data_IF_277648491372
#
_entry.id   IF_277648491372
#
_cell.length_a   1.000
_cell.length_b   1.000
_cell.length_c   1.000
_cell.angle_alpha   90.00
_cell.angle_beta   90.00
_cell.angle_gamma   90.00
#
_symmetry.space_group_name_H-M   'P 1'
#
loop_
_entity.id
_entity.type
_entity.pdbx_description
1 polymer ?
#
# COMPACT_ATOMS: atom_id res chain seq x y z
N UNK A 1 3.35 5.81 16.83
CA UNK A 1 3.13 6.81 15.82
C UNK A 1 2.44 7.40 15.13
N UNK A 2 1.12 6.21 14.68
CA UNK A 2 0.48 6.97 14.04
C UNK A 2 -0.93 7.52 14.95
N UNK A 3 -0.84 7.50 16.43
CA UNK A 3 -1.49 7.37 17.34
C UNK A 3 -1.55 9.26 18.10
N UNK A 4 0.20 9.35 17.82
CA UNK A 4 0.72 10.69 18.23
C UNK A 4 0.64 11.81 16.97
N UNK A 5 0.95 11.31 15.72
CA UNK A 5 0.18 12.51 14.74
C UNK A 5 -1.12 12.64 14.47
N UNK A 6 -1.98 11.95 15.14
CA UNK A 6 -3.17 12.42 15.50
C UNK A 6 -3.56 13.10 16.38
N UNK A 7 -2.96 12.97 17.87
CA UNK A 7 -2.64 13.45 19.32
C UNK A 7 -2.34 15.54 18.45
N UNK A 8 -1.25 15.43 17.77
CA UNK A 8 -0.90 16.48 16.96
C UNK A 8 -1.97 17.58 16.00
N UNK A 9 -3.02 16.70 15.81
CA UNK A 9 -4.14 17.18 14.62
C UNK A 9 -4.41 16.67 13.45
N UNK A 10 -2.86 15.73 12.91
CA UNK A 10 -3.38 15.44 11.61
C UNK A 10 -4.55 14.45 11.44
N UNK A 11 -5.02 14.60 10.25
CA UNK A 11 -5.89 13.92 10.04
C UNK A 11 -5.98 12.95 8.82
N UNK A 12 -6.74 12.07 8.79
CA UNK A 12 -6.65 11.09 7.43
C UNK A 12 -6.74 11.49 6.25
N UNK A 13 -7.55 12.53 5.76
CA UNK A 13 -7.05 13.36 4.88
C UNK A 13 -5.72 13.49 4.64
N UNK A 14 -5.00 14.11 5.23
CA UNK A 14 -3.78 14.78 5.22
C UNK A 14 -2.94 13.28 4.89
N UNK A 15 -2.76 12.32 5.81
CA UNK A 15 -2.45 11.07 5.42
C UNK A 15 -2.47 10.46 4.28
N UNK A 16 -3.98 10.59 3.55
CA UNK A 16 -4.04 10.19 1.89
C UNK A 16 -3.25 11.23 1.22
N UNK A 17 -3.43 12.61 1.15
CA UNK A 17 -2.90 13.93 0.26
C UNK A 17 -1.33 12.85 0.27
N UNK A 18 -0.58 12.74 1.76
CA UNK A 18 1.09 12.70 1.75
C UNK A 18 1.08 11.49 0.52
N UNK A 19 0.35 9.99 0.78
CA UNK A 19 0.46 8.78 0.26
C UNK A 19 -0.16 9.38 -0.99
N UNK A 20 -1.03 10.00 -2.05
CA UNK A 20 -1.08 10.23 -3.42
C UNK A 20 0.12 10.35 -3.88
N UNK A 21 1.21 11.45 -3.40
CA UNK A 21 2.24 12.10 -3.48
C UNK A 21 3.07 10.80 -3.41
N UNK A 22 3.56 9.94 -2.97
CA UNK A 22 4.30 8.56 -3.05
C UNK A 22 4.95 8.64 -4.14
N UNK A 23 5.91 8.67 -4.20
CA UNK A 23 6.49 8.49 -5.85
C UNK A 23 6.70 7.21 -6.29
N UNK A 24 5.82 6.69 -7.79
CA UNK A 24 6.14 4.95 -8.28
C UNK A 24 6.92 5.88 -9.27
N UNK A 25 7.74 5.11 -9.58
CA UNK A 25 8.62 5.34 -11.00
C UNK A 25 7.86 4.83 -12.48
N UNK A 26 7.75 5.61 -13.29
CA UNK A 26 6.74 5.58 -13.95
C UNK A 26 6.92 4.07 -15.03
N UNK A 27 8.24 3.59 -15.42
CA UNK A 27 8.91 2.10 -16.32
C UNK A 27 8.20 1.03 -14.89
N UNK A 28 7.89 1.47 -13.82
CA UNK A 28 7.06 0.45 -13.16
C UNK A 28 5.79 0.23 -13.14
N UNK A 29 5.35 1.45 -12.92
CA UNK A 29 3.58 1.58 -13.52
C UNK A 29 3.53 0.63 -15.18
N UNK A 30 4.52 1.45 -15.76
CA UNK A 30 4.09 0.62 -17.21
C UNK A 30 4.48 -1.10 -17.22
N UNK A 31 5.72 -1.38 -16.41
CA UNK A 31 5.87 -2.73 -16.42
C UNK A 31 4.25 -3.77 -15.80
N UNK A 32 3.92 -3.40 -14.46
CA UNK A 32 2.18 -3.52 -14.00
C UNK A 32 1.75 -3.75 -15.46
N UNK A 33 1.07 -2.70 -15.17
CA UNK A 33 0.30 -2.65 -16.80
C UNK A 33 0.45 -3.51 -18.11
N UNK A 34 1.79 -3.93 -18.52
CA UNK A 34 2.08 -4.95 -19.36
C UNK A 34 1.83 -5.55 -19.19
N UNK A 35 2.67 -6.27 -17.74
CA UNK A 35 2.28 -7.75 -17.03
C UNK A 35 0.93 -8.47 -17.51
N UNK A 36 -0.20 -7.40 -16.29
CA UNK A 36 -1.59 -7.47 -16.60
C UNK A 36 -2.06 -7.86 -17.76
N UNK A 37 -1.48 -6.82 -18.62
CA UNK A 37 -2.06 -6.79 -20.23
C UNK A 37 -1.76 -7.98 -21.26
N UNK A 38 -0.92 -8.39 -20.44
CA UNK A 38 -0.16 -10.46 -20.89
C UNK A 38 -0.73 -11.48 -20.26
N UNK A 39 -1.92 -10.99 -19.47
CA UNK A 39 -2.55 -11.60 -18.37
C UNK A 39 -1.49 -12.70 -17.62
N UNK A 40 -0.43 -12.02 -16.95
CA UNK A 40 -0.08 -12.47 -16.28
C UNK A 40 -0.71 -12.39 -14.79
N UNK A 41 -0.44 -13.37 -13.61
CA UNK A 41 -1.62 -13.08 -12.53
C UNK A 41 -0.35 -12.12 -11.49
N UNK A 42 -1.14 -11.27 -11.17
CA UNK A 42 -0.21 -10.31 -10.48
C UNK A 42 -0.62 -10.46 -8.75
N UNK A 43 0.02 -10.49 -7.94
CA UNK A 43 0.27 -10.27 -6.70
C UNK A 43 1.12 -9.56 -5.56
N UNK A 44 0.31 -8.70 -4.79
CA UNK A 44 1.30 -8.12 -3.88
C UNK A 44 1.37 -8.23 -2.13
N UNK A 45 2.35 -8.63 -2.15
CA UNK A 45 3.29 -9.02 -0.60
C UNK A 45 3.46 -7.77 -0.05
N UNK A 46 3.41 -7.46 1.10
CA UNK A 46 3.64 -6.05 2.01
C UNK A 46 3.87 -6.19 3.33
N UNK A 47 4.74 -5.88 3.97
CA UNK A 47 4.82 -5.34 5.62
C UNK A 47 4.00 -4.65 5.84
N UNK A 48 3.60 -3.26 4.73
CA UNK A 48 2.69 -2.18 4.99
C UNK A 48 1.59 -2.91 5.59
N UNK A 49 0.55 -1.55 5.67
CA UNK A 49 -1.16 -2.03 5.95
C UNK A 49 -1.89 -1.76 4.46
N UNK A 50 -2.85 -2.13 4.44
CA UNK A 50 -4.24 -1.98 3.58
C UNK A 50 -4.35 -0.93 3.15
N UNK A 51 -4.68 -0.25 4.29
CA UNK A 51 -4.88 1.33 3.98
C UNK A 51 -3.87 2.38 2.76
N UNK A 52 -2.64 1.93 3.05
CA UNK A 52 -1.74 2.81 3.00
C UNK A 52 -1.44 2.51 1.46
N UNK A 53 -1.02 0.74 1.07
CA UNK A 53 -0.75 0.39 -0.33
C UNK A 53 -2.22 0.43 -1.15
N UNK A 54 -3.57 0.07 -0.46
CA UNK A 54 -4.62 0.24 -1.72
C UNK A 54 -4.98 2.26 -2.10
N UNK A 55 -4.51 3.09 -0.89
CA UNK A 55 -4.44 4.10 -1.44
C UNK A 55 -3.77 4.59 -2.72
N UNK A 56 -2.39 4.18 -2.21
CA UNK A 56 -1.28 4.28 -3.23
C UNK A 56 -1.91 3.60 -5.24
N UNK A 57 -2.25 2.55 -5.00
CA UNK A 57 -2.58 1.52 -5.86
C UNK A 57 -3.88 2.25 -6.69
N UNK A 58 -4.51 2.89 -5.90
CA UNK A 58 -5.87 3.63 -7.02
C UNK A 58 -5.80 4.67 -7.04
N UNK A 59 -4.61 5.02 -6.59
CA UNK A 59 -4.07 6.92 -6.83
C UNK A 59 -3.71 6.76 -8.18
N UNK A 60 -3.01 5.60 -8.37
CA UNK A 60 -1.86 5.33 -9.65
C UNK A 60 -2.70 4.80 -10.74
N UNK A 61 -3.89 3.83 -10.66
CA UNK A 61 -4.81 3.19 -11.17
C UNK A 61 -4.40 1.78 -11.66
N UNK A 62 -3.62 1.50 -10.31
CA UNK A 62 -3.02 0.16 -10.22
C UNK A 62 -3.49 -0.94 -9.31
N UNK A 63 -4.92 -0.49 -9.16
CA UNK A 63 -5.16 -1.32 -7.94
C UNK A 63 -5.96 -2.56 -8.59
N UNK A 64 -6.58 -2.48 -9.62
CA UNK A 64 -7.06 -3.66 -10.64
C UNK A 64 -6.50 -4.74 -11.57
N UNK A 65 -4.69 -4.21 -11.15
CA UNK A 65 -4.21 -5.27 -12.04
C UNK A 65 -3.78 -6.11 -11.03
N UNK A 66 -3.87 -6.53 -9.79
CA UNK A 66 -3.55 -7.39 -9.01
C UNK A 66 -4.66 -8.45 -8.65
N UNK A 67 -4.49 -9.70 -8.69
CA UNK A 67 -6.00 -10.73 -7.76
C UNK A 67 -5.29 -10.66 -6.63
N UNK A 68 -4.42 -10.47 -5.80
CA UNK A 68 -4.28 -11.07 -4.45
C UNK A 68 -3.09 -9.89 -3.74
N UNK A 69 -3.85 -9.00 -2.78
CA UNK A 69 -2.78 -8.57 -1.83
C UNK A 69 -3.27 -8.81 -0.44
N UNK A 70 -1.77 -9.31 0.03
CA UNK A 70 -1.14 -9.51 1.31
C UNK A 70 -0.72 -8.27 2.09
N UNK A 71 -1.48 -8.38 3.13
CA UNK A 71 -0.62 -6.90 4.09
C UNK A 71 -1.34 -6.86 5.23
N UNK A 72 -0.71 -6.21 5.97
CA UNK A 72 -1.45 -6.12 7.24
C UNK A 72 -2.98 -5.39 7.46
N UNK A 73 -3.61 -5.95 8.32
CA UNK A 73 -4.79 -5.02 8.05
C UNK A 73 -5.26 -3.81 8.68
N UNK A 74 -5.90 -2.52 7.95
CA UNK A 74 -5.94 -1.49 8.77
C UNK A 74 -7.79 -1.22 8.28
N UNK A 75 -7.79 -0.43 9.35
CA UNK A 75 -8.93 0.62 9.22
C UNK A 75 -9.08 1.90 10.12
N UNK A 76 -10.09 2.61 9.44
CA UNK A 76 -10.55 4.00 10.37
C UNK A 76 -10.93 3.65 11.55
N UNK A 77 -10.84 4.13 12.74
CA UNK A 77 -12.09 4.07 14.04
C UNK A 77 -12.94 5.24 13.45
N UNK A 78 -13.92 5.07 14.56
CA UNK A 78 -15.19 6.29 14.78
C UNK A 78 -14.61 7.40 15.12
N UNK A 79 -13.45 7.27 15.94
CA UNK A 79 -12.62 8.61 16.26
C UNK A 79 -11.40 9.46 15.09
N UNK A 80 -11.80 8.44 13.73
CA UNK A 80 -10.92 9.41 12.96
C UNK A 80 -9.34 8.87 12.80
N UNK A 81 -9.13 7.80 13.62
CA UNK A 81 -7.55 7.14 14.08
C UNK A 81 -7.17 5.91 13.03
N UNK A 82 -6.29 6.27 12.38
CA UNK A 82 -5.96 4.94 11.66
C UNK A 82 -5.52 4.05 12.46
N UNK A 83 -5.77 2.59 12.51
CA UNK A 83 -5.61 1.27 13.27
C UNK A 83 -5.10 0.57 12.19
N UNK A 84 -4.07 -0.24 12.76
CA UNK A 84 -3.39 -1.53 12.16
C UNK A 84 -3.03 -2.52 12.94
N UNK A 85 -3.06 -3.89 12.61
CA UNK A 85 -2.80 -4.98 13.43
C UNK A 85 -1.69 -5.71 12.54
N UNK A 86 -0.19 -5.91 13.28
CA UNK A 86 0.82 -5.99 13.09
C UNK A 86 0.73 -7.87 12.88
N UNK A 87 0.61 -8.29 11.73
CA UNK A 87 0.49 -9.90 11.52
C UNK A 87 1.69 -10.05 10.89
N UNK A 88 2.68 -11.11 11.16
CA UNK A 88 3.66 -12.13 10.81
C UNK A 88 2.34 -13.05 9.55
N UNK A 89 2.38 -11.92 8.24
CA UNK A 89 2.25 -12.95 7.05
C UNK A 89 3.44 -13.43 6.98
N UNK A 90 2.20 -15.06 6.84
CA UNK A 90 3.05 -16.32 7.08
C UNK A 90 3.83 -16.53 5.38
N UNK A 91 5.08 -16.30 5.07
CA UNK A 91 5.70 -16.25 3.66
C UNK A 91 5.58 -17.75 3.07
N UNK A 92 4.39 -18.39 3.61
CA UNK A 92 3.96 -20.13 2.53
C UNK A 92 2.87 -19.29 1.03
N UNK A 93 4.02 -17.92 0.38
CA UNK A 93 3.27 -17.51 -0.94
C UNK A 93 4.51 -18.05 -1.84
N UNK A 94 4.03 -18.58 -3.01
CA UNK A 94 4.21 -19.13 -4.10
C UNK A 94 5.43 -18.14 -4.70
N UNK A 95 6.59 -18.59 -5.26
CA UNK A 95 7.97 -17.53 -5.67
C UNK A 95 7.40 -16.46 -6.72
N UNK A 96 5.40 -16.77 -7.29
CA UNK A 96 4.93 -15.99 -8.18
C UNK A 96 5.26 -14.27 -7.94
N UNK A 97 5.71 -14.18 -7.08
CA UNK A 97 5.13 -12.79 -6.44
C UNK A 97 5.47 -11.63 -7.15
N UNK A 98 5.07 -10.82 -7.91
CA UNK A 98 6.17 -9.12 -7.96
C UNK A 98 6.22 -8.49 -6.45
N UNK A 99 6.97 -8.63 -5.99
CA UNK A 99 7.09 -7.56 -4.42
C UNK A 99 7.65 -6.44 -4.22
N UNK A 100 6.06 -5.63 -4.72
CA UNK A 100 6.44 -4.15 -5.26
C UNK A 100 7.33 -3.55 -3.74
N UNK A 101 7.98 -3.48 -3.50
CA UNK A 101 8.76 -2.64 -2.76
C UNK A 101 8.78 -1.31 -2.95
N UNK A 102 7.77 -0.57 -2.59
CA UNK A 102 7.36 0.54 -2.53
C UNK A 102 8.30 1.16 -1.42
N UNK A 103 9.39 1.45 -1.60
CA UNK A 103 10.64 2.09 -0.85
C UNK A 103 9.19 3.08 0.36
N UNK A 104 8.66 3.20 1.23
CA UNK A 104 7.97 3.97 1.53
C UNK A 104 8.91 5.23 2.31
N UNK A 105 8.95 6.37 2.44
CA UNK A 105 9.23 7.26 2.78
C UNK A 105 9.93 7.30 4.53
N UNK A 106 11.10 6.60 4.34
CA UNK A 106 11.72 6.49 5.84
C UNK A 106 12.62 7.66 5.71
N UNK A 107 12.22 9.10 5.32
CA UNK A 107 13.22 9.86 5.36
C UNK A 107 12.28 11.42 5.07
N UNK A 108 11.18 11.14 5.19
CA UNK A 108 10.09 12.68 5.40
C UNK A 108 9.19 12.12 6.57
N UNK A 109 10.02 12.00 8.03
CA UNK A 109 9.65 12.59 9.40
C UNK A 109 10.74 13.08 10.21
#
# INVERSE_FOLDING_TARGET
MMKELHIQGTKIEDIVAVLKRTPIHARIIQAIKSAHALGCDLKIVSDANVFFIDTILKHHGLKECFSEINMNPSFVDEEGRLRSSLTMISLNIPMDILILALQTCARVL
#
